data_IF_176993089680
#
_entry.id   IF_176993089680
#
_cell.length_a   1.000
_cell.length_b   1.000
_cell.length_c   1.000
_cell.angle_alpha   90.00
_cell.angle_beta   90.00
_cell.angle_gamma   90.00
#
_symmetry.space_group_name_H-M   'P 1'
#
loop_
_entity.id
_entity.type
_entity.pdbx_description
1 polymer ?
#
# COMPACT_ATOMS: atom_id res chain seq x y z
N UNK A 1 63.46 -63.81 38.05
CA UNK A 1 63.36 -64.87 39.05
C UNK A 1 61.95 -64.17 39.29
N UNK A 2 60.89 -65.52 39.62
CA UNK A 2 59.60 -65.13 40.71
C UNK A 2 58.63 -64.53 39.89
N UNK A 3 57.84 -65.04 39.44
CA UNK A 3 56.71 -65.94 39.77
C UNK A 3 55.87 -65.50 41.25
N UNK A 4 54.61 -65.51 40.62
CA UNK A 4 53.01 -65.89 41.52
C UNK A 4 52.90 -65.11 43.07
N UNK A 5 51.91 -64.68 42.76
CA UNK A 5 50.55 -64.67 43.98
C UNK A 5 49.44 -64.48 44.01
N UNK A 6 48.34 -64.21 43.70
CA UNK A 6 47.35 -64.25 44.63
C UNK A 6 46.29 -62.51 44.38
N UNK A 7 44.86 -62.92 43.64
CA UNK A 7 43.74 -62.33 44.12
C UNK A 7 43.53 -61.94 45.46
N UNK A 8 42.71 -60.36 45.25
CA UNK A 8 40.90 -60.45 45.62
C UNK A 8 40.23 -59.53 45.22
N UNK A 9 38.98 -59.58 44.77
CA UNK A 9 38.43 -58.75 44.95
C UNK A 9 38.36 -57.73 45.28
N UNK A 10 37.61 -56.18 44.73
CA UNK A 10 36.47 -55.13 44.67
C UNK A 10 35.72 -54.75 43.55
N UNK A 11 34.21 -55.22 43.51
CA UNK A 11 33.80 -54.10 42.09
C UNK A 11 33.49 -52.40 42.78
N UNK A 12 33.38 -51.89 41.86
CA UNK A 12 32.58 -50.58 41.37
C UNK A 12 33.26 -50.08 40.69
N UNK A 13 32.17 -49.41 39.53
CA UNK A 13 32.21 -48.42 38.71
C UNK A 13 32.98 -48.52 37.14
N UNK A 14 31.83 -49.28 35.89
CA UNK A 14 31.86 -48.65 34.68
C UNK A 14 31.21 -47.38 34.46
N UNK A 15 32.46 -47.11 34.33
CA UNK A 15 32.79 -45.82 32.84
C UNK A 15 33.65 -46.75 31.26
N UNK A 16 32.51 -47.23 31.14
CA UNK A 16 33.05 -47.82 29.53
C UNK A 16 32.24 -46.62 28.53
N UNK A 17 33.34 -45.95 27.84
CA UNK A 17 33.15 -44.51 26.67
C UNK A 17 32.24 -45.41 25.74
N UNK A 18 31.26 -45.09 25.87
CA UNK A 18 30.13 -45.00 24.74
C UNK A 18 30.42 -44.06 23.52
N UNK A 19 31.37 -45.02 22.42
CA UNK A 19 32.07 -44.76 21.15
C UNK A 19 30.60 -44.46 20.33
N UNK A 20 29.55 -43.16 20.50
CA UNK A 20 28.55 -42.91 20.07
C UNK A 20 28.39 -42.44 18.53
N UNK A 21 28.75 -43.47 17.63
CA UNK A 21 28.98 -43.09 16.33
C UNK A 21 27.36 -42.49 16.23
N UNK A 22 26.80 -41.36 16.26
CA UNK A 22 25.71 -40.97 15.39
C UNK A 22 25.66 -40.76 14.12
N UNK A 23 24.93 -41.86 13.49
CA UNK A 23 24.64 -41.57 12.53
C UNK A 23 24.02 -40.41 11.74
N UNK A 24 24.34 -39.53 10.65
CA UNK A 24 24.11 -38.62 10.24
C UNK A 24 22.83 -39.06 9.84
N UNK A 25 21.88 -38.69 10.33
CA UNK A 25 20.22 -38.73 9.98
C UNK A 25 19.65 -37.02 9.38
N UNK A 26 20.73 -36.55 8.80
CA UNK A 26 19.96 -35.16 8.16
C UNK A 26 19.67 -35.44 6.66
N UNK A 27 18.68 -35.31 6.78
CA UNK A 27 17.74 -34.63 5.54
C UNK A 27 17.41 -36.35 4.51
N UNK A 28 16.49 -37.12 4.85
CA UNK A 28 15.85 -37.76 4.02
C UNK A 28 14.22 -37.34 4.28
N UNK A 29 13.43 -36.06 3.66
CA UNK A 29 12.83 -35.86 3.36
C UNK A 29 13.01 -35.05 1.74
N UNK A 30 13.40 -35.57 1.07
CA UNK A 30 12.69 -35.63 -0.42
C UNK A 30 11.81 -36.21 -0.56
N UNK A 31 10.43 -35.74 -0.06
CA UNK A 31 9.01 -35.96 -0.63
C UNK A 31 9.41 -35.68 -2.24
N UNK A 32 8.91 -36.38 -3.50
CA UNK A 32 9.08 -35.51 -4.64
C UNK A 32 8.78 -34.20 -5.13
N UNK A 33 9.60 -33.25 -4.81
CA UNK A 33 9.41 -32.49 -5.64
C UNK A 33 9.33 -32.57 -7.40
N UNK A 34 7.91 -32.23 -7.57
CA UNK A 34 8.04 -32.59 -9.12
C UNK A 34 8.48 -31.03 -9.34
N UNK A 35 9.87 -31.28 -10.33
CA UNK A 35 10.19 -30.11 -11.17
C UNK A 35 9.52 -29.34 -11.49
N UNK A 36 9.59 -27.91 -11.27
CA UNK A 36 8.71 -26.87 -11.49
C UNK A 36 8.46 -26.68 -12.94
N UNK A 37 7.82 -27.01 -13.47
CA UNK A 37 7.60 -26.79 -15.27
C UNK A 37 8.17 -25.06 -15.33
N UNK A 38 8.70 -25.47 -17.05
CA UNK A 38 8.98 -24.01 -17.79
C UNK A 38 7.76 -22.96 -18.11
N UNK A 39 7.91 -22.05 -17.66
CA UNK A 39 6.79 -21.04 -17.45
C UNK A 39 6.20 -21.05 -19.88
N UNK A 40 5.30 -20.79 -19.97
CA UNK A 40 4.24 -20.82 -21.05
C UNK A 40 5.01 -19.17 -21.78
N UNK A 41 5.31 -18.46 -21.12
CA UNK A 41 5.11 -16.82 -21.13
C UNK A 41 5.88 -16.26 -19.71
N UNK A 42 7.16 -15.50 -19.68
CA UNK A 42 7.43 -15.24 -18.92
C UNK A 42 8.17 -13.15 -19.46
N UNK A 43 8.07 -12.29 -18.36
CA UNK A 43 8.42 -11.17 -18.21
C UNK A 43 9.65 -10.91 -17.00
N UNK A 44 10.93 -10.49 -17.85
CA UNK A 44 11.68 -10.11 -16.50
C UNK A 44 11.94 -8.55 -16.90
N UNK A 45 11.61 -7.75 -15.57
CA UNK A 45 11.44 -6.68 -15.30
C UNK A 45 13.43 -6.00 -15.40
N UNK A 46 14.15 -6.25 -16.22
CA UNK A 46 15.96 -6.04 -16.24
C UNK A 46 15.77 -5.22 -17.55
N UNK A 47 17.30 -4.27 -17.59
CA UNK A 47 17.41 -3.36 -18.72
C UNK A 47 17.70 -4.39 -20.24
N UNK A 48 17.29 -6.13 -20.44
CA UNK A 48 17.46 -6.80 -21.73
C UNK A 48 15.66 -6.99 -21.95
N UNK A 49 15.32 -7.65 -21.16
CA UNK A 49 13.47 -7.74 -20.79
C UNK A 49 12.50 -6.51 -21.44
N UNK A 50 13.25 -5.39 -20.61
CA UNK A 50 12.82 -3.82 -21.18
C UNK A 50 13.52 -3.22 -22.04
N UNK A 51 13.13 -2.83 -23.21
CA UNK A 51 14.27 -2.10 -24.42
C UNK A 51 12.90 -1.54 -24.71
N UNK A 52 13.29 0.25 -25.43
CA UNK A 52 12.38 0.74 -26.32
C UNK A 52 10.85 0.76 -25.87
N UNK A 53 11.03 0.90 -24.67
CA UNK A 53 9.65 0.98 -24.34
C UNK A 53 8.64 -0.10 -24.86
N UNK A 54 9.25 -1.34 -24.46
CA UNK A 54 8.86 -2.42 -24.43
C UNK A 54 9.04 -3.45 -23.75
N UNK A 55 8.35 -4.47 -23.05
CA UNK A 55 8.20 -5.40 -22.27
C UNK A 55 8.76 -6.76 -23.58
N UNK A 56 9.25 -7.53 -23.51
CA UNK A 56 9.93 -8.56 -24.27
C UNK A 56 9.06 -10.10 -23.63
N UNK A 57 8.19 -10.84 -23.76
CA UNK A 57 7.90 -11.97 -23.40
C UNK A 57 9.30 -13.32 -23.83
N UNK A 58 9.97 -13.76 -23.21
CA UNK A 58 10.55 -14.65 -23.45
C UNK A 58 10.18 -15.79 -24.46
N UNK A 59 9.17 -16.45 -24.40
CA UNK A 59 8.11 -16.56 -25.38
C UNK A 59 8.43 -16.15 -26.81
N UNK A 60 8.03 -14.75 -26.86
CA UNK A 60 7.72 -14.15 -28.29
C UNK A 60 6.75 -14.42 -28.62
N UNK A 61 5.77 -14.43 -27.55
CA UNK A 61 4.29 -14.08 -27.83
C UNK A 61 3.25 -13.20 -27.62
N UNK A 62 3.47 -12.58 -26.07
CA UNK A 62 3.09 -10.99 -25.89
C UNK A 62 3.94 -10.16 -25.24
N UNK A 63 4.73 -9.77 -26.26
CA UNK A 63 5.41 -8.16 -25.91
C UNK A 63 4.84 -7.01 -26.29
N UNK A 64 4.71 -6.05 -25.07
CA UNK A 64 3.96 -5.18 -24.98
C UNK A 64 4.80 -3.67 -24.97
N UNK A 65 4.01 -2.85 -25.60
CA UNK A 65 4.30 -1.65 -25.09
C UNK A 65 4.17 -1.37 -24.26
N UNK A 66 4.96 0.00 -23.47
CA UNK A 66 5.00 0.74 -22.34
C UNK A 66 3.53 1.32 -22.29
N UNK A 67 2.29 1.54 -21.28
CA UNK A 67 1.94 2.96 -20.94
C UNK A 67 2.94 3.91 -20.07
N UNK A 68 3.12 4.91 -20.42
CA UNK A 68 3.45 6.12 -19.36
C UNK A 68 5.16 5.93 -18.72
N UNK A 69 5.56 6.16 -18.41
CA UNK A 69 7.24 5.79 -17.99
C UNK A 69 7.42 5.00 -16.78
N UNK A 70 7.11 3.63 -16.80
CA UNK A 70 7.87 3.51 -15.50
C UNK A 70 9.58 3.41 -15.38
N UNK A 71 9.83 3.08 -14.09
CA UNK A 71 11.19 3.28 -13.99
C UNK A 71 12.22 2.33 -13.83
N UNK A 72 13.56 1.95 -14.73
CA UNK A 72 14.20 0.80 -13.85
C UNK A 72 14.86 1.14 -12.44
N UNK A 73 15.14 0.24 -11.79
CA UNK A 73 15.98 0.37 -10.70
C UNK A 73 16.64 -0.84 -9.83
N UNK A 74 17.97 -0.73 -9.32
CA UNK A 74 18.45 -2.04 -9.09
C UNK A 74 18.61 -2.08 -7.75
N UNK A 75 18.55 -3.07 -6.75
CA UNK A 75 19.01 -3.30 -5.33
C UNK A 75 19.68 -4.47 -5.52
N UNK A 76 20.76 -4.17 -5.37
CA UNK A 76 21.79 -5.49 -5.44
C UNK A 76 21.81 -6.51 -6.74
N UNK A 77 21.79 -7.50 -6.70
CA UNK A 77 21.46 -8.46 -7.30
C UNK A 77 20.16 -8.16 -8.22
N UNK A 78 18.99 -7.87 -7.77
CA UNK A 78 17.87 -7.90 -8.09
C UNK A 78 17.27 -5.97 -9.01
N UNK A 79 17.35 -6.63 -10.07
CA UNK A 79 16.64 -5.70 -11.06
C UNK A 79 15.14 -5.35 -11.22
N UNK A 80 14.16 -4.41 -11.30
CA UNK A 80 13.50 -4.04 -11.09
C UNK A 80 12.93 -3.35 -12.05
N UNK A 81 11.26 -2.90 -12.36
CA UNK A 81 10.55 -1.58 -12.47
C UNK A 81 9.95 -0.93 -11.43
N UNK A 82 9.56 -0.06 -11.24
CA UNK A 82 8.82 1.30 -10.50
C UNK A 82 7.88 1.33 -11.38
N UNK A 83 6.56 1.47 -10.74
CA UNK A 83 5.72 1.65 -11.42
C UNK A 83 4.89 3.18 -10.54
N UNK A 84 4.03 3.99 -11.06
CA UNK A 84 3.43 5.41 -10.87
C UNK A 84 2.06 5.36 -10.65
N UNK A 85 1.34 4.55 -10.55
CA UNK A 85 0.20 4.66 -10.88
C UNK A 85 -0.60 5.11 -12.59
N UNK A 86 0.22 5.35 -13.25
CA UNK A 86 -0.08 5.85 -15.06
C UNK A 86 0.37 5.36 -15.49
N UNK A 87 1.60 4.02 -15.22
CA UNK A 87 2.19 3.22 -16.02
C UNK A 87 1.54 2.10 -16.69
N UNK A 88 2.10 1.06 -17.22
CA UNK A 88 1.74 -0.28 -17.46
C UNK A 88 2.59 -0.99 -18.99
N UNK A 89 2.26 -2.06 -19.01
CA UNK A 89 2.75 -2.46 -20.19
C UNK A 89 1.60 -3.14 -20.90
N UNK A 90 0.87 -2.42 -22.11
CA UNK A 90 -0.32 -3.22 -22.73
C UNK A 90 0.43 -4.13 -23.83
N UNK A 91 0.32 -5.40 -23.89
CA UNK A 91 0.74 -6.78 -24.31
C UNK A 91 -0.22 -7.14 -25.69
N UNK A 92 -1.54 -6.50 -25.52
CA UNK A 92 -2.60 -6.65 -26.49
C UNK A 92 -3.98 -5.75 -26.09
N UNK A 93 -3.95 -4.93 -27.46
CA UNK A 93 -5.48 -4.59 -26.52
C UNK A 93 -7.05 -4.91 -26.96
N UNK A 94 -7.26 -5.97 -28.04
CA UNK A 94 -8.22 -7.01 -27.96
C UNK A 94 -7.77 -8.14 -27.97
N UNK A 95 -7.32 -8.48 -26.66
CA UNK A 95 -6.86 -10.28 -26.15
C UNK A 95 -8.41 -11.05 -26.26
N UNK A 96 -8.37 -12.02 -26.59
CA UNK A 96 -9.05 -13.10 -26.41
C UNK A 96 -8.69 -14.36 -25.95
N UNK A 97 -9.36 -15.45 -25.71
CA UNK A 97 -9.35 -16.57 -24.79
C UNK A 97 -8.31 -18.24 -26.14
N UNK A 98 -8.51 -17.73 -27.60
CA UNK A 98 -7.75 -18.11 -28.21
C UNK A 98 -6.76 -17.89 -28.66
N UNK A 99 -5.63 -16.49 -28.35
CA UNK A 99 -4.67 -16.67 -28.39
C UNK A 99 -3.21 -17.50 -28.60
N UNK A 100 -2.41 -17.85 -28.85
CA UNK A 100 -1.29 -18.45 -28.61
C UNK A 100 -0.53 -18.48 -27.23
N UNK A 101 -0.60 -19.14 -25.96
CA UNK A 101 -0.36 -18.92 -25.13
C UNK A 101 -0.87 -18.19 -23.93
N UNK A 102 -2.12 -17.73 -23.97
CA UNK A 102 -3.74 -17.75 -22.92
C UNK A 102 -3.81 -18.62 -22.28
N UNK A 103 -3.94 -18.16 -21.07
CA UNK A 103 -4.70 -19.76 -20.52
C UNK A 103 -6.05 -20.49 -20.82
N UNK A 104 -6.14 -21.50 -20.63
CA UNK A 104 -7.20 -22.20 -20.92
C UNK A 104 -8.16 -23.16 -19.95
N UNK A 105 -8.13 -24.30 -19.14
CA UNK A 105 -8.53 -25.00 -18.62
C UNK A 105 -7.89 -25.18 -16.71
N UNK A 106 -6.51 -24.79 -17.32
CA UNK A 106 -5.70 -24.47 -15.78
C UNK A 106 -4.45 -23.91 -16.41
N UNK A 107 -4.30 -23.10 -14.75
CA UNK A 107 -2.71 -22.55 -15.26
C UNK A 107 -2.46 -21.91 -13.70
N UNK A 108 -0.87 -21.22 -13.49
CA UNK A 108 -0.95 -20.47 -12.73
C UNK A 108 0.11 -19.31 -12.99
N UNK A 109 0.30 -18.11 -11.86
CA UNK A 109 0.37 -17.02 -12.10
C UNK A 109 1.96 -17.00 -11.08
N UNK A 110 3.07 -16.65 -11.06
CA UNK A 110 3.91 -16.11 -9.78
C UNK A 110 4.26 -14.83 -10.41
N UNK A 111 4.99 -13.84 -9.47
CA UNK A 111 5.09 -12.74 -9.48
C UNK A 111 5.52 -12.20 -8.25
N UNK A 112 7.44 -11.67 -8.61
CA UNK A 112 7.92 -10.54 -7.70
C UNK A 112 7.27 -9.37 -7.36
N UNK A 113 6.24 -8.88 -6.75
CA UNK A 113 6.09 -7.47 -6.40
C UNK A 113 6.29 -7.51 -5.07
N UNK A 114 6.49 -5.40 -5.37
CA UNK A 114 5.92 -4.58 -4.27
C UNK A 114 4.86 -3.96 -4.38
N UNK A 115 4.00 -3.45 -3.60
CA UNK A 115 2.94 -2.70 -3.63
C UNK A 115 3.36 -1.24 -3.04
N UNK A 116 3.67 -0.19 -3.19
CA UNK A 116 3.88 0.99 -2.61
C UNK A 116 2.28 1.98 -2.16
N UNK A 117 1.37 1.61 -2.71
CA UNK A 117 0.02 2.64 -2.57
C UNK A 117 -0.90 1.53 -3.12
N UNK A 118 -2.12 1.31 -2.07
CA UNK A 118 -3.20 0.33 -1.74
C UNK A 118 -4.18 1.17 -2.81
N UNK A 119 -4.65 0.05 -3.61
CA UNK A 119 -5.80 0.28 -4.64
C UNK A 119 -7.31 -0.01 -4.47
N UNK A 120 -8.18 0.00 -4.67
CA UNK A 120 -9.06 -1.01 -4.73
C UNK A 120 -9.16 -1.58 -6.14
N UNK A 121 -9.41 -2.46 -6.81
CA UNK A 121 -9.12 -3.70 -8.21
C UNK A 121 -7.91 -2.76 -8.14
N UNK A 122 -6.63 -2.39 -7.52
CA UNK A 122 -5.31 -2.45 -8.48
C UNK A 122 -4.96 -3.97 -9.55
N UNK A 123 -3.92 -3.83 -10.49
CA UNK A 123 -3.90 -4.65 -11.34
C UNK A 123 -2.26 -5.06 -11.42
N UNK A 124 -2.04 -6.17 -11.68
CA UNK A 124 -0.53 -6.90 -11.84
C UNK A 124 -0.53 -6.76 -13.32
N UNK A 125 -1.23 -8.77 -13.43
CA UNK A 125 -1.54 -9.08 -14.97
C UNK A 125 -2.61 -9.53 -14.77
N UNK A 126 -3.45 -8.72 -15.93
CA UNK A 126 -4.95 -9.43 -16.36
C UNK A 126 -5.45 -9.29 -17.65
N UNK A 127 -6.76 -10.20 -18.04
CA UNK A 127 -7.43 -9.94 -19.30
C UNK A 127 -8.73 -10.09 -18.60
N UNK A 128 -9.21 -8.94 -18.44
CA UNK A 128 -10.92 -8.76 -17.67
C UNK A 128 -11.83 -7.73 -18.23
N UNK A 129 -12.86 -8.13 -18.30
CA UNK A 129 -13.87 -7.13 -18.17
C UNK A 129 -14.94 -7.38 -16.79
N UNK A 130 -15.35 -6.41 -16.51
CA UNK A 130 -15.97 -6.20 -15.57
C UNK A 130 -17.39 -5.00 -15.30
N UNK A 131 -17.79 -5.28 -16.39
CA UNK A 131 -18.51 -4.15 -16.38
C UNK A 131 -20.09 -4.08 -16.37
N UNK A 132 -20.42 -4.12 -14.73
CA UNK A 132 -21.88 -4.58 -14.34
C UNK A 132 -22.19 -6.01 -14.31
N UNK A 133 -23.04 -6.43 -15.23
CA UNK A 133 -23.29 -7.79 -15.30
C UNK A 133 -22.28 -8.78 -15.70
N UNK A 134 -21.65 -8.17 -16.79
CA UNK A 134 -20.38 -8.44 -17.77
C UNK A 134 -19.40 -8.80 -17.00
N UNK A 135 -19.65 -9.95 -16.59
CA UNK A 135 -18.11 -10.26 -15.85
C UNK A 135 -17.16 -11.61 -16.04
N UNK A 136 -16.00 -10.87 -17.50
CA UNK A 136 -15.54 -12.34 -17.96
C UNK A 136 -13.87 -12.13 -17.88
N UNK A 137 -13.17 -13.36 -17.80
CA UNK A 137 -11.39 -13.27 -18.10
C UNK A 137 -11.08 -13.65 -16.54
N UNK A 138 -9.73 -12.96 -16.59
CA UNK A 138 -9.15 -13.14 -14.88
C UNK A 138 -8.12 -11.82 -14.95
N UNK A 139 -7.89 -11.86 -13.45
CA UNK A 139 -6.94 -10.35 -12.85
C UNK A 139 -5.85 -11.29 -11.72
N UNK A 140 -4.68 -11.32 -11.53
CA UNK A 140 -4.14 -11.24 -10.27
C UNK A 140 -3.35 -9.57 -9.94
N UNK A 141 -4.13 -9.20 -8.89
CA UNK A 141 -4.18 -8.25 -7.94
C UNK A 141 -3.78 -8.29 -7.15
N UNK A 142 -5.01 -6.99 -6.40
CA UNK A 142 -4.61 -6.75 -5.07
C UNK A 142 -5.79 -5.31 -4.49
N UNK A 143 -6.26 -5.97 -3.97
CA UNK A 143 -7.36 -4.51 -3.61
C UNK A 143 -7.13 -4.34 -1.60
N UNK A 144 -6.92 -2.50 -2.02
CA UNK A 144 -6.13 -2.47 -0.06
C UNK A 144 -5.19 -2.49 0.08
N UNK A 145 -4.88 -3.57 1.19
CA UNK A 145 -3.96 -4.03 2.12
C UNK A 145 -3.84 -5.86 1.78
N UNK A 146 -4.66 -6.61 0.42
CA UNK A 146 -5.21 -7.81 0.19
C UNK A 146 -4.60 -7.93 -0.87
N UNK A 147 -3.90 -9.01 -1.57
CA UNK A 147 -3.42 -9.39 -2.35
C UNK A 147 -5.03 -10.16 -3.34
N UNK A 148 -5.03 -10.16 -4.55
CA UNK A 148 -6.03 -10.57 -5.23
C UNK A 148 -6.12 -11.82 -6.49
N UNK A 149 -6.88 -12.83 -6.30
CA UNK A 149 -7.03 -13.38 -7.53
C UNK A 149 -8.19 -13.56 -8.15
N UNK A 150 -8.85 -12.94 -9.28
CA UNK A 150 -10.16 -12.95 -9.82
C UNK A 150 -10.42 -13.92 -10.93
N UNK A 151 -11.07 -14.62 -11.09
CA UNK A 151 -11.84 -15.41 -12.32
C UNK A 151 -12.94 -15.69 -12.60
N UNK A 152 -13.20 -15.22 -13.59
CA UNK A 152 -14.61 -16.06 -14.65
C UNK A 152 -14.38 -17.47 -15.23
N UNK A 153 -15.30 -18.46 -15.07
CA UNK A 153 -15.30 -19.69 -15.45
C UNK A 153 -16.88 -20.25 -16.42
N UNK A 154 -16.62 -21.05 -17.03
CA UNK A 154 -17.67 -21.42 -17.90
C UNK A 154 -18.56 -22.27 -16.70
N UNK A 155 -17.73 -22.82 -15.50
CA UNK A 155 -18.69 -23.66 -14.26
C UNK A 155 -19.09 -22.77 -13.57
N UNK A 156 -19.00 -21.67 -13.39
CA UNK A 156 -20.03 -20.81 -12.71
C UNK A 156 -20.92 -19.55 -13.86
N UNK A 157 -20.80 -19.53 -14.92
CA UNK A 157 -20.96 -18.82 -15.68
C UNK A 157 -22.90 -18.61 -16.00
N UNK A 158 -23.42 -17.81 -15.58
CA UNK A 158 -24.73 -17.29 -14.85
C UNK A 158 -25.75 -16.86 -15.93
N UNK A 159 -24.65 -16.77 -17.41
CA UNK A 159 -25.59 -16.16 -18.53
C UNK A 159 -24.34 -15.01 -19.26
N UNK A 160 -23.99 -14.19 -18.04
CA UNK A 160 -22.87 -12.82 -19.10
C UNK A 160 -22.13 -12.70 -18.85
N UNK A 161 -21.40 -14.17 -17.49
CA UNK A 161 -20.07 -14.08 -16.91
C UNK A 161 -20.22 -14.09 -15.41
N UNK A 162 -19.52 -14.21 -14.66
CA UNK A 162 -19.74 -14.79 -13.31
C UNK A 162 -18.35 -14.81 -12.44
N UNK A 163 -17.59 -13.23 -12.02
CA UNK A 163 -16.07 -13.66 -11.42
C UNK A 163 -16.74 -13.85 -10.25
N UNK A 164 -15.11 -14.88 -9.49
CA UNK A 164 -15.01 -14.92 -8.02
C UNK A 164 -13.76 -14.05 -7.68
N UNK A 165 -13.80 -13.31 -6.58
CA UNK A 165 -12.60 -12.51 -6.39
C UNK A 165 -11.93 -13.14 -4.83
N UNK A 166 -11.08 -13.96 -4.90
CA UNK A 166 -10.17 -14.86 -4.36
C UNK A 166 -9.69 -13.86 -3.48
N UNK A 167 -9.63 -13.59 -1.98
CA UNK A 167 -8.62 -12.47 -1.14
C UNK A 167 -7.64 -12.98 -0.20
N UNK A 168 -6.79 -12.77 -0.15
CA UNK A 168 -5.31 -13.64 0.84
C UNK A 168 -5.77 -13.07 2.25
N UNK A 169 -5.62 -14.25 2.93
CA UNK A 169 -5.74 -14.04 4.50
C UNK A 169 -4.99 -12.89 5.10
N UNK A 170 -4.26 -13.00 4.59
CA UNK A 170 -3.07 -12.00 5.66
C UNK A 170 -2.92 -10.64 5.08
N UNK A 171 -2.99 -9.82 5.32
CA UNK A 171 -2.78 -8.64 4.39
C UNK A 171 -1.03 -7.86 4.31
N UNK A 172 -0.58 -7.71 3.46
CA UNK A 172 0.52 -7.10 2.58
C UNK A 172 1.12 -6.24 3.67
N UNK A 173 2.02 -5.81 3.55
CA UNK A 173 2.71 -4.05 4.35
C UNK A 173 3.41 -3.43 2.55
N UNK A 174 2.74 -2.25 2.87
CA UNK A 174 3.20 -1.52 1.70
C UNK A 174 5.12 -1.25 1.53
N UNK A 175 5.19 -0.77 0.33
CA UNK A 175 7.03 -1.04 0.24
C UNK A 175 7.89 -2.23 0.33
N UNK A 176 6.86 -3.36 0.92
CA UNK A 176 7.66 -4.82 1.06
C UNK A 176 7.81 -5.61 -0.10
N UNK A 177 8.26 -6.73 -0.46
CA UNK A 177 8.49 -7.16 -1.38
C UNK A 177 7.76 -8.86 -1.09
N UNK A 178 7.11 -9.59 -1.95
CA UNK A 178 6.33 -10.42 -1.87
C UNK A 178 6.56 -11.30 -3.43
N UNK A 179 6.70 -12.91 -2.98
CA UNK A 179 6.39 -13.41 -3.64
C UNK A 179 4.43 -13.95 -3.90
N UNK A 180 4.17 -13.69 -4.82
CA UNK A 180 2.63 -13.92 -4.76
C UNK A 180 2.65 -15.00 -6.01
N UNK A 181 1.80 -15.73 -5.76
CA UNK A 181 1.02 -16.92 -6.76
C UNK A 181 0.30 -17.51 -6.68
N UNK A 182 -0.68 -17.80 -7.59
CA UNK A 182 -1.98 -18.19 -7.84
C UNK A 182 -2.12 -19.27 -8.48
N UNK A 183 -2.66 -20.55 -8.30
CA UNK A 183 -3.12 -21.40 -9.14
C UNK A 183 -4.38 -21.95 -9.70
N UNK A 184 -5.14 -22.52 -10.75
CA UNK A 184 -6.88 -22.56 -11.04
C UNK A 184 -5.75 -24.21 -11.69
N UNK A 185 -6.37 -25.34 -10.94
CA UNK A 185 -7.03 -26.50 -11.66
C UNK A 185 -7.68 -26.83 -12.91
N UNK A 186 -8.99 -25.99 -12.68
CA UNK A 186 -9.98 -26.30 -13.31
C UNK A 186 -11.33 -26.47 -12.23
N UNK A 187 -10.81 -26.92 -11.16
CA UNK A 187 -11.94 -27.12 -9.69
C UNK A 187 -11.62 -25.89 -8.80
N UNK A 188 -10.53 -25.69 -8.45
CA UNK A 188 -9.86 -24.57 -7.21
C UNK A 188 -9.14 -23.91 -7.80
N UNK A 189 -9.26 -22.38 -7.05
CA UNK A 189 -8.39 -21.68 -7.56
C UNK A 189 -7.70 -20.98 -5.78
N UNK A 190 -6.35 -20.98 -6.08
CA UNK A 190 -5.50 -20.83 -5.02
C UNK A 190 -4.86 -19.43 -4.89
N UNK A 191 -4.44 -18.52 -3.90
CA UNK A 191 -3.26 -17.84 -4.08
C UNK A 191 -2.71 -18.26 -2.74
N UNK A 192 -1.14 -17.87 -3.05
CA UNK A 192 -0.05 -18.12 -2.40
C UNK A 192 0.96 -17.05 -2.39
N UNK A 193 1.44 -16.45 -0.91
CA UNK A 193 2.08 -15.13 -0.70
C UNK A 193 3.42 -15.90 0.08
N UNK A 194 4.44 -15.76 -0.41
CA UNK A 194 5.90 -16.37 -0.21
C UNK A 194 6.10 -17.86 -0.06
N UNK A 195 5.48 -18.43 -0.70
CA UNK A 195 5.60 -19.79 -0.87
C UNK A 195 4.11 -21.03 -0.04
N UNK A 196 3.42 -20.21 1.04
CA UNK A 196 2.29 -20.85 1.28
C UNK A 196 1.49 -20.41 1.03
N UNK A 197 0.24 -21.07 0.99
CA UNK A 197 -1.09 -21.49 0.47
C UNK A 197 -2.12 -19.79 1.65
N UNK A 198 -2.58 -19.29 1.15
CA UNK A 198 -3.10 -17.74 1.99
C UNK A 198 -4.94 -18.02 1.41
N UNK A 199 -5.23 -18.47 0.48
CA UNK A 199 -6.82 -18.88 0.10
C UNK A 199 -7.54 -19.90 -0.83
N UNK A 200 -8.24 -20.34 -0.63
CA UNK A 200 -8.73 -21.31 -1.85
C UNK A 200 -9.84 -21.48 -1.97
N UNK A 201 -10.68 -20.79 -3.23
CA UNK A 201 -12.22 -21.38 -3.17
C UNK A 201 -12.44 -22.14 -4.57
N UNK A 202 -13.55 -23.14 -4.59
CA UNK A 202 -14.19 -23.81 -5.43
C UNK A 202 -15.59 -23.25 -6.08
N UNK A 203 -15.34 -21.73 -6.14
CA UNK A 203 -16.83 -20.92 -6.60
C UNK A 203 -16.55 -21.81 -7.77
N UNK A 204 -15.34 -21.53 -8.72
CA UNK A 204 -15.17 -21.41 -10.27
C UNK A 204 -14.57 -22.79 -11.09
N UNK A 205 -15.16 -22.99 -11.77
CA UNK A 205 -14.23 -24.62 -12.08
C UNK A 205 -14.75 -24.81 -14.10
N UNK A 206 -14.41 -25.81 -14.45
CA UNK A 206 -13.95 -25.95 -16.03
C UNK A 206 -13.19 -24.52 -16.76
N UNK A 207 -13.52 -24.37 -18.40
CA UNK A 207 -12.48 -23.49 -19.00
C UNK A 207 -12.59 -22.18 -18.30
N UNK A 208 -11.90 -21.37 -18.46
CA UNK A 208 -11.58 -19.83 -18.23
C UNK A 208 -13.04 -19.23 -19.16
N UNK A 209 -13.61 -18.15 -18.54
CA UNK A 209 -14.82 -17.75 -19.60
C UNK A 209 -14.04 -16.40 -19.93
N UNK A 210 -13.70 -16.03 -20.99
CA UNK A 210 -13.34 -15.17 -22.04
C UNK A 210 -14.09 -14.07 -22.51
N UNK A 211 -14.01 -12.54 -22.30
CA UNK A 211 -14.79 -11.29 -22.97
C UNK A 211 -14.14 -12.25 -24.63
N UNK A 212 -14.91 -11.45 -25.26
CA UNK A 212 -14.61 -11.52 -26.74
C UNK A 212 -13.53 -10.63 -26.90
N UNK A 213 -13.14 -9.42 -26.65
CA UNK A 213 -12.24 -8.16 -26.51
C UNK A 213 -11.99 -7.81 -25.21
N UNK A 214 -10.89 -8.06 -24.61
CA UNK A 214 -10.10 -6.97 -23.45
C UNK A 214 -8.74 -7.13 -23.17
N UNK A 215 -8.56 -5.98 -22.58
CA UNK A 215 -6.84 -5.68 -22.93
C UNK A 215 -6.14 -6.21 -22.15
N UNK A 216 -5.29 -7.14 -22.60
CA UNK A 216 -4.06 -8.03 -21.86
C UNK A 216 -3.20 -6.93 -21.22
N UNK A 217 -3.10 -7.23 -19.86
CA UNK A 217 -2.14 -5.68 -19.73
C UNK A 217 -1.33 -5.81 -18.40
N UNK A 218 -0.20 -5.80 -18.32
CA UNK A 218 0.90 -5.98 -17.17
C UNK A 218 1.18 -4.48 -16.33
N UNK A 219 0.89 -4.38 -14.99
CA UNK A 219 0.90 -3.17 -14.17
C UNK A 219 -0.28 -2.53 -13.48
N UNK A 220 -1.50 -2.89 -14.35
CA UNK A 220 -2.94 -2.34 -14.28
C UNK A 220 -4.17 -2.84 -14.09
N UNK A 221 -4.81 -2.42 -13.59
CA UNK A 221 -6.41 -3.40 -13.65
C UNK A 221 -6.95 -2.31 -14.85
N UNK A 222 -7.67 -2.85 -16.05
CA UNK A 222 -8.14 -2.21 -17.10
C UNK A 222 -9.57 -2.77 -17.69
N UNK A 223 -10.90 -2.36 -18.07
CA UNK A 223 -11.56 -2.93 -18.71
C UNK A 223 -12.52 -1.65 -19.18
N UNK A 224 -13.21 -1.61 -19.93
CA UNK A 224 -13.80 -0.65 -20.70
C UNK A 224 -14.18 0.76 -19.97
N UNK A 225 -14.51 0.57 -18.77
CA UNK A 225 -15.08 2.20 -17.60
C UNK A 225 -14.01 2.35 -16.67
N UNK A 226 -13.02 0.91 -16.23
CA UNK A 226 -11.59 1.82 -15.12
C UNK A 226 -10.60 1.46 -15.83
N UNK A 227 -9.58 2.00 -14.64
CA UNK A 227 -8.03 2.07 -15.24
C UNK A 227 -7.68 2.51 -13.76
N UNK A 228 -7.03 1.78 -13.32
CA UNK A 228 -6.08 1.70 -12.27
C UNK A 228 -4.97 0.82 -11.85
N UNK A 229 -4.32 1.54 -12.31
CA UNK A 229 -2.43 1.60 -12.66
C UNK A 229 -2.07 1.48 -11.22
N UNK A 230 -0.73 0.30 -11.16
CA UNK A 230 -0.23 0.00 -10.59
C UNK A 230 1.10 1.28 -9.58
N UNK A 231 0.61 1.73 -7.96
CA UNK A 231 1.97 2.00 -7.54
C UNK A 231 2.78 1.32 -6.64
N UNK A 232 3.87 0.71 -7.12
CA UNK A 232 4.57 -0.33 -7.08
C UNK A 232 5.43 -0.23 -7.48
N UNK A 233 6.53 -2.08 -7.42
CA UNK A 233 7.49 -2.56 -8.25
C UNK A 233 7.30 -4.07 -8.68
N UNK A 234 7.77 -4.45 -10.04
CA UNK A 234 7.27 -5.60 -10.45
C UNK A 234 8.91 -6.17 -11.08
N UNK A 235 9.72 -7.40 -10.26
CA UNK A 235 10.82 -7.87 -10.58
C UNK A 235 10.31 -8.84 -12.08
N UNK A 236 9.40 -9.86 -11.86
CA UNK A 236 9.42 -10.95 -13.06
C UNK A 236 7.69 -11.40 -12.77
N UNK A 237 7.09 -11.43 -13.75
CA UNK A 237 5.74 -12.25 -14.25
C UNK A 237 6.00 -13.56 -14.86
N UNK A 238 5.39 -14.85 -14.56
CA UNK A 238 5.84 -15.51 -15.32
C UNK A 238 4.08 -16.53 -15.09
N UNK A 239 4.18 -16.68 -16.39
CA UNK A 239 2.57 -17.76 -16.50
C UNK A 239 3.11 -19.24 -16.74
N UNK A 240 2.10 -20.01 -16.28
CA UNK A 240 1.97 -21.58 -16.88
C UNK A 240 0.94 -22.08 -17.27
N UNK A 241 0.94 -22.98 -18.18
CA UNK A 241 -0.25 -23.65 -19.01
C UNK A 241 -0.65 -24.71 -17.59
N UNK A 242 -0.29 -24.74 -16.34
CA UNK A 242 -0.38 -26.03 -15.51
C UNK A 242 -0.74 -25.36 -14.31
N UNK A 243 -1.55 -26.10 -13.07
CA UNK A 243 -1.72 -25.83 -11.68
C UNK A 243 -0.42 -26.09 -11.30
N UNK A 244 0.48 -25.40 -10.96
CA UNK A 244 1.30 -25.62 -10.20
C UNK A 244 0.85 -26.29 -8.52
N UNK A 245 1.86 -27.38 -7.94
CA UNK A 245 1.33 -27.63 -6.61
C UNK A 245 1.95 -26.67 -5.60
N UNK A 246 1.97 -26.79 -4.59
CA UNK A 246 2.09 -25.99 -3.12
C UNK A 246 3.81 -26.30 -3.02
N UNK A 247 4.10 -26.98 -3.57
CA UNK A 247 5.57 -27.50 -3.33
C UNK A 247 6.28 -27.26 -4.66
N UNK A 248 5.53 -26.87 -5.89
CA UNK A 248 6.53 -26.15 -6.66
C UNK A 248 6.51 -24.51 -6.43
N UNK A 249 5.33 -23.89 -6.43
CA UNK A 249 5.18 -22.58 -5.56
C UNK A 249 6.23 -22.33 -4.74
N UNK A 250 6.54 -23.32 -3.37
CA UNK A 250 7.29 -22.96 -2.45
C UNK A 250 8.60 -23.10 -3.64
N UNK A 251 9.09 -23.97 -3.84
CA UNK A 251 10.54 -24.06 -4.94
C UNK A 251 10.57 -22.80 -5.56
N UNK A 252 9.52 -22.06 -6.12
CA UNK A 252 9.57 -20.94 -7.03
C UNK A 252 10.18 -19.70 -6.06
N UNK A 253 9.44 -19.36 -4.51
CA UNK A 253 10.33 -18.38 -3.70
C UNK A 253 11.71 -18.86 -3.41
N UNK A 254 11.32 -19.86 -2.83
CA UNK A 254 12.77 -20.05 -2.71
C UNK A 254 13.94 -19.52 -3.43
N UNK A 255 13.85 -19.77 -4.35
CA UNK A 255 14.91 -18.42 -5.44
C UNK A 255 15.88 -17.86 -5.20
N UNK A 256 14.83 -16.92 -5.07
CA UNK A 256 15.13 -15.33 -4.28
C UNK A 256 14.24 -15.06 -3.07
N UNK A 257 14.06 -15.77 -1.89
CA UNK A 257 13.58 -15.65 -0.33
C UNK A 257 13.97 -14.47 -0.32
N UNK A 258 15.58 -14.15 -0.34
CA UNK A 258 16.40 -13.01 0.53
C UNK A 258 15.37 -11.44 0.08
N UNK A 259 14.79 -11.67 -1.27
CA UNK A 259 14.70 -10.26 -1.63
C UNK A 259 12.81 -10.16 -0.70
N UNK A 260 12.46 -11.04 -0.37
CA UNK A 260 11.22 -11.00 0.84
C UNK A 260 12.02 -10.54 2.34
N UNK A 261 12.54 -10.92 1.83
CA UNK A 261 13.74 -10.79 3.75
C UNK A 261 13.88 -9.37 3.93
N UNK A 262 14.00 -8.36 2.63
CA UNK A 262 14.75 -7.24 3.43
C UNK A 262 13.75 -6.40 3.46
N UNK A 263 14.09 -5.38 4.09
CA UNK A 263 13.14 -4.20 5.10
C UNK A 263 12.50 -3.48 4.05
N UNK A 264 11.15 -3.38 4.35
CA UNK A 264 9.76 -2.24 3.30
C UNK A 264 11.15 -1.12 2.72
N UNK A 265 10.81 -0.23 1.87
CA UNK A 265 11.55 0.83 1.41
C UNK A 265 10.56 1.81 1.88
N UNK A 266 10.71 3.03 2.04
CA UNK A 266 10.70 4.19 2.57
C UNK A 266 9.12 4.84 1.77
N UNK A 267 8.41 4.83 1.78
CA UNK A 267 7.19 5.37 0.76
C UNK A 267 7.33 7.14 1.50
N UNK A 268 6.61 7.88 0.51
CA UNK A 268 6.71 8.95 0.94
C UNK A 268 5.28 10.01 1.78
N UNK A 269 5.92 9.82 2.57
CA UNK A 269 4.55 10.50 3.48
C UNK A 269 4.60 12.35 3.25
N UNK A 270 3.08 12.15 2.66
CA UNK A 270 2.84 13.92 2.47
C UNK A 270 2.04 14.10 3.03
N UNK A 271 1.37 15.28 3.29
CA UNK A 271 0.14 16.09 4.25
C UNK A 271 -1.35 15.80 3.46
N UNK A 272 -2.15 15.56 4.16
CA UNK A 272 -3.30 15.15 3.33
C UNK A 272 -4.13 16.48 3.49
N UNK A 273 -3.81 16.59 5.05
CA UNK A 273 -4.43 18.07 5.53
C UNK A 273 -3.05 18.64 6.28
N UNK A 274 -2.50 19.71 5.55
CA UNK A 274 -1.53 20.68 6.40
C UNK A 274 -1.65 20.79 7.53
N UNK A 275 -0.68 21.81 8.29
CA UNK A 275 -0.83 22.17 9.08
C UNK A 275 -2.04 23.21 9.72
N UNK A 276 -3.39 23.11 10.90
CA UNK A 276 -4.02 24.22 11.19
C UNK A 276 -4.10 24.22 12.58
N UNK A 277 -4.54 25.44 12.38
CA UNK A 277 -4.84 25.81 14.54
C UNK A 277 -5.54 25.77 14.61
N UNK A 278 -6.38 25.09 16.50
CA UNK A 278 -7.12 25.30 17.00
C UNK A 278 -6.90 25.21 18.53
N UNK A 279 -7.79 26.02 19.55
CA UNK A 279 -7.83 26.30 20.56
C UNK A 279 -6.79 26.88 21.12
N UNK A 280 -6.63 28.10 20.41
CA UNK A 280 -5.83 29.30 21.14
C UNK A 280 -6.70 29.78 22.45
N UNK A 281 -5.41 29.55 23.82
CA UNK A 281 -5.59 30.24 24.76
C UNK A 281 -4.86 31.28 25.15
N UNK A 282 -4.24 32.12 26.22
CA UNK A 282 -3.54 33.12 26.75
C UNK A 282 -1.94 32.20 26.25
N UNK A 283 -2.33 31.01 26.50
CA UNK A 283 -0.84 29.95 27.16
C UNK A 283 -0.59 28.73 26.37
N UNK A 284 -1.74 28.97 25.87
CA UNK A 284 -1.60 27.46 24.84
C UNK A 284 -2.35 27.79 23.46
N UNK A 285 -1.91 26.47 22.40
CA UNK A 285 -2.55 26.30 21.22
C UNK A 285 -2.48 24.47 20.96
N UNK A 286 -3.54 24.24 20.07
CA UNK A 286 -3.26 22.88 19.36
C UNK A 286 -3.07 22.93 18.16
N UNK A 287 -2.32 22.25 17.41
CA UNK A 287 -2.16 22.25 16.18
C UNK A 287 -2.13 21.23 15.74
N UNK A 288 -3.16 20.67 14.37
CA UNK A 288 -3.77 19.90 13.62
C UNK A 288 -3.39 19.48 12.51
N UNK A 289 -2.85 18.38 11.98
CA UNK A 289 -2.48 18.13 10.17
C UNK A 289 -3.01 16.38 10.68
N UNK A 290 -2.85 16.09 8.98
CA UNK A 290 -3.22 14.86 8.52
C UNK A 290 -1.94 14.21 7.59
N UNK A 291 -1.50 13.13 7.62
CA UNK A 291 -0.55 12.56 6.73
C UNK A 291 -1.08 11.22 6.00
N UNK A 292 -0.65 11.11 4.99
CA UNK A 292 -1.16 10.21 3.81
C UNK A 292 -0.38 8.56 4.61
N UNK A 293 -0.13 8.07 5.76
CA UNK A 293 0.06 7.33 6.14
C UNK A 293 0.27 7.62 8.22
N UNK A 294 0.03 6.48 8.48
CA UNK A 294 0.42 6.74 10.24
C UNK A 294 2.09 7.28 10.51
N UNK A 295 2.15 8.28 11.44
CA UNK A 295 3.01 8.50 11.64
C UNK A 295 3.47 9.67 12.82
N UNK A 296 4.62 9.68 12.98
CA UNK A 296 5.10 10.68 14.08
C UNK A 296 4.46 12.21 14.23
N UNK A 297 4.23 12.61 15.59
CA UNK A 297 3.96 13.98 15.83
C UNK A 297 4.77 14.50 16.53
N UNK A 298 5.08 15.37 15.57
CA UNK A 298 6.48 16.81 15.94
C UNK A 298 6.08 18.16 15.81
N UNK A 299 6.44 19.22 16.50
CA UNK A 299 5.97 20.43 16.51
C UNK A 299 7.28 21.04 17.21
N UNK A 300 7.84 21.88 16.21
CA UNK A 300 8.94 22.49 16.57
C UNK A 300 8.40 24.11 16.51
N UNK A 301 8.68 25.11 17.86
CA UNK A 301 8.31 26.14 17.74
C UNK A 301 9.28 27.17 18.57
N UNK A 302 8.96 28.38 18.69
CA UNK A 302 9.69 29.60 18.97
C UNK A 302 9.33 30.91 18.78
N UNK A 303 9.66 31.99 19.86
CA UNK A 303 9.60 33.22 18.94
C UNK A 303 10.58 34.14 18.26
N UNK A 304 11.46 33.29 18.03
CA UNK A 304 12.61 33.69 16.98
C UNK A 304 13.33 32.26 16.08
N UNK A 305 13.90 32.42 14.81
CA UNK A 305 14.36 31.11 14.40
C UNK A 305 15.97 31.71 14.95
N UNK A 306 16.81 30.27 15.06
CA UNK A 306 16.05 29.13 14.36
C UNK A 306 15.14 28.62 15.82
N UNK A 307 14.18 27.19 15.21
CA UNK A 307 13.53 27.14 16.23
C UNK A 307 13.91 25.69 17.46
N UNK A 308 14.04 26.61 18.71
CA UNK A 308 14.71 25.93 19.83
C UNK A 308 13.50 24.80 20.69
N UNK A 309 12.08 25.37 21.13
CA UNK A 309 11.54 24.33 21.53
C UNK A 309 10.67 23.28 20.55
N UNK A 310 10.19 22.07 21.20
CA UNK A 310 9.85 21.21 20.71
C UNK A 310 8.46 20.66 21.41
N UNK A 311 7.22 20.41 20.85
CA UNK A 311 6.69 19.06 21.23
C UNK A 311 6.15 17.93 20.75
N UNK A 312 5.80 17.50 21.44
CA UNK A 312 5.12 15.74 20.89
C UNK A 312 4.57 15.52 20.96
N UNK A 313 3.46 14.10 20.39
CA UNK A 313 2.63 13.15 20.40
C UNK A 313 2.75 12.18 20.58
N UNK A 314 2.76 11.32 21.82
CA UNK A 314 3.34 9.39 21.46
C UNK A 314 2.77 8.82 20.44
N UNK A 315 3.28 7.76 20.21
CA UNK A 315 2.69 7.17 18.94
C UNK A 315 2.80 7.42 17.48
N UNK A 316 2.13 6.88 16.57
CA UNK A 316 1.43 7.18 15.30
C UNK A 316 0.06 7.34 14.78
N UNK A 317 -0.21 8.43 14.02
CA UNK A 317 -1.53 8.34 13.88
C UNK A 317 -1.78 8.90 12.48
N UNK A 318 -2.75 8.85 11.90
CA UNK A 318 -2.77 9.49 10.58
C UNK A 318 -3.29 11.26 10.75
N UNK A 319 -4.40 11.37 12.04
CA UNK A 319 -4.64 12.77 12.42
C UNK A 319 -4.02 12.58 13.45
N UNK A 320 -2.94 14.13 13.56
CA UNK A 320 -2.08 14.54 14.16
C UNK A 320 -2.61 16.03 15.11
N UNK A 321 -2.65 15.92 16.44
CA UNK A 321 -3.08 16.82 17.16
C UNK A 321 -1.68 17.10 18.18
N UNK A 322 -1.04 18.67 18.70
CA UNK A 322 -0.46 18.64 19.46
C UNK A 322 -0.69 19.65 20.17
N UNK A 323 -0.90 19.80 21.44
CA UNK A 323 -0.92 20.79 22.35
C UNK A 323 0.83 21.55 22.58
N UNK A 324 0.78 22.72 22.70
CA UNK A 324 2.09 23.90 22.94
C UNK A 324 0.92 23.81 23.81
N UNK A 325 2.20 24.23 25.45
CA UNK A 325 1.79 24.48 26.15
C UNK A 325 2.90 25.69 26.71
N UNK A 326 2.32 26.32 27.93
CA UNK A 326 3.66 27.53 28.66
C UNK A 326 3.91 28.51 27.59
N UNK A 327 3.08 29.08 26.66
CA UNK A 327 3.25 30.34 25.88
C UNK A 327 3.14 31.30 26.79
N UNK A 328 3.96 32.35 26.06
CA UNK A 328 3.43 33.99 26.42
C UNK A 328 2.36 34.31 26.03
N UNK A 329 1.22 35.20 26.39
CA UNK A 329 -0.15 35.88 26.12
C UNK A 329 0.48 36.67 24.59
N UNK A 330 -0.54 37.37 24.33
CA UNK A 330 -0.51 37.96 23.46
C UNK A 330 0.91 37.98 21.92
N UNK A 331 1.53 36.68 22.34
CA UNK A 331 2.68 36.41 21.38
C UNK A 331 2.97 35.80 20.27
N UNK A 332 3.36 36.55 19.46
CA UNK A 332 3.58 35.79 18.30
C UNK A 332 4.94 34.30 18.31
N UNK A 333 4.34 33.51 17.74
CA UNK A 333 4.78 32.24 17.47
C UNK A 333 5.51 31.83 16.47
N UNK A 334 6.49 31.58 15.82
CA UNK A 334 7.06 30.78 14.82
C UNK A 334 6.80 28.93 15.06
N UNK A 335 6.50 27.89 14.27
CA UNK A 335 5.99 26.82 14.50
C UNK A 335 6.19 25.81 12.74
N UNK A 336 7.12 25.20 12.91
CA UNK A 336 7.24 24.31 12.20
C UNK A 336 6.41 22.16 12.24
N UNK A 337 5.77 21.40 11.76
CA UNK A 337 5.54 20.29 12.11
C UNK A 337 6.09 19.70 11.12
N UNK A 338 6.88 18.24 11.59
CA UNK A 338 7.46 17.32 10.94
C UNK A 338 6.76 15.78 11.24
N UNK A 339 6.54 15.17 10.53
CA UNK A 339 5.98 13.88 10.98
C UNK A 339 6.85 12.64 10.05
N UNK A 340 7.07 11.72 10.91
CA UNK A 340 7.80 10.39 10.30
C UNK A 340 7.45 9.08 10.51
N UNK A 341 6.41 8.49 9.18
CA UNK A 341 6.12 7.20 9.41
C UNK A 341 7.13 5.93 9.45
N UNK A 342 6.35 4.42 10.04
CA UNK A 342 7.37 3.94 10.47
C UNK A 342 7.92 3.61 8.77
N UNK A 343 7.43 3.36 7.58
CA UNK A 343 7.82 3.38 6.50
C UNK A 343 8.64 4.88 5.97
N UNK A 344 9.57 5.11 6.92
CA UNK A 344 10.79 5.79 6.61
C UNK A 344 10.29 7.59 6.03
N UNK A 345 9.24 7.30 5.60
CA UNK A 345 8.68 8.73 4.92
C UNK A 345 8.51 9.95 5.73
N UNK A 346 8.94 11.43 4.87
CA UNK A 346 9.24 12.28 6.18
C UNK A 346 7.73 13.68 5.85
N UNK A 347 6.99 13.83 6.33
CA UNK A 347 6.10 14.64 6.07
C UNK A 347 6.54 16.69 6.75
N UNK A 348 7.58 17.41 6.19
CA UNK A 348 8.15 18.45 6.60
C UNK A 348 7.06 19.80 5.89
N UNK A 349 6.78 20.77 7.30
CA UNK A 349 5.63 21.54 6.52
C UNK A 349 7.14 23.20 6.63
N UNK A 350 6.68 23.79 5.97
CA UNK A 350 7.36 25.17 5.70
C UNK A 350 7.40 26.10 6.99
N UNK A 351 8.11 26.96 7.50
CA UNK A 351 8.11 27.90 8.62
C UNK A 351 6.60 28.44 8.62
N UNK A 352 5.97 28.05 9.63
CA UNK A 352 4.16 29.43 9.87
C UNK A 352 4.86 30.01 10.97
N UNK A 353 3.52 30.30 11.14
CA UNK A 353 3.45 31.32 12.19
C UNK A 353 1.78 31.33 12.85
N UNK A 354 1.90 31.25 14.62
CA UNK A 354 0.20 31.41 15.11
C UNK A 354 0.68 32.91 16.19
N UNK A 355 -0.58 33.50 16.97
CA UNK A 355 -0.31 34.22 17.86
C UNK A 355 -1.44 33.25 19.03
N UNK A 356 -1.16 33.65 20.49
CA UNK A 356 -1.65 33.22 21.31
C UNK A 356 -2.75 33.95 21.70
N UNK A 357 -3.76 33.92 22.30
CA UNK A 357 -4.87 34.77 22.65
C UNK A 357 -4.43 36.24 23.37
N UNK A 358 -4.92 37.39 23.25
CA UNK A 358 -4.91 38.73 23.94
C UNK A 358 -4.91 38.64 25.15
N UNK A 359 -4.33 39.17 25.96
CA UNK A 359 -4.63 39.74 27.61
C UNK A 359 -5.64 40.09 28.11
N UNK A 360 -6.33 40.35 28.74
CA UNK A 360 -7.21 40.82 29.35
C UNK A 360 -7.34 42.00 29.04
N UNK A 361 -8.73 42.92 28.74
CA UNK A 361 -9.26 44.45 28.61
C UNK A 361 -8.57 44.53 27.41
N UNK A 362 -7.70 43.73 26.09
CA UNK A 362 -7.05 43.96 25.15
C UNK A 362 -8.35 44.01 23.69
N UNK A 363 -8.41 45.32 22.89
CA UNK A 363 -9.14 44.68 21.75
C UNK A 363 -8.78 43.22 20.96
N UNK A 364 -9.79 42.50 20.88
CA UNK A 364 -9.68 41.71 19.80
C UNK A 364 -10.87 41.31 18.54
N UNK A 365 -10.17 41.07 17.39
CA UNK A 365 -11.17 40.51 15.89
C UNK A 365 -11.50 39.56 16.05
N UNK A 366 -12.22 38.69 14.99
CA UNK A 366 -12.69 37.57 14.75
C UNK A 366 -13.90 38.04 13.39
N UNK A 367 -13.54 36.89 12.25
CA UNK A 367 -14.26 36.52 11.53
C UNK A 367 -15.05 35.63 11.72
N UNK A 368 -17.00 35.40 10.96
CA UNK A 368 -17.52 34.63 11.07
C UNK A 368 -18.03 33.98 9.65
N UNK A 369 -18.13 32.69 9.57
CA UNK A 369 -18.73 32.09 8.04
C UNK A 369 -19.15 31.08 8.51
N UNK A 370 -20.37 30.51 7.48
CA UNK A 370 -21.07 29.58 7.62
C UNK A 370 -21.35 29.11 6.42
N UNK A 371 -21.92 27.52 6.05
CA UNK A 371 -22.42 27.36 4.68
C UNK A 371 -21.51 27.05 3.85
N UNK A 372 -20.12 26.69 3.93
CA UNK A 372 -19.42 26.66 3.04
C UNK A 372 -19.46 25.55 1.99
N UNK A 373 -19.81 24.07 2.17
CA UNK A 373 -19.97 23.27 1.73
C UNK A 373 -19.39 23.06 0.55
N UNK A 374 -20.20 22.93 -0.81
CA UNK A 374 -19.60 22.06 -2.08
C UNK A 374 -19.16 23.30 -2.95
N UNK A 375 -18.70 24.50 -2.63
CA UNK A 375 -17.68 25.32 -3.61
C UNK A 375 -15.91 25.97 -3.56
N UNK A 376 -15.38 25.27 -3.00
CA UNK A 376 -14.15 25.00 -3.15
C UNK A 376 -13.52 26.66 -3.39
N UNK A 377 -14.20 27.11 -5.06
CA UNK A 377 -13.35 28.40 -5.22
C UNK A 377 -14.29 29.91 -4.86
N UNK A 378 -15.06 29.59 -4.01
CA UNK A 378 -15.78 30.72 -3.32
C UNK A 378 -15.29 30.70 -1.94
N UNK A 379 -15.21 29.48 -1.63
CA UNK A 379 -14.47 29.48 0.05
C UNK A 379 -13.20 30.08 0.17
N UNK A 380 -12.60 29.16 -0.93
CA UNK A 380 -11.20 30.42 -1.52
C UNK A 380 -10.72 31.77 -1.14
N UNK A 381 -12.16 32.27 -2.35
CA UNK A 381 -12.15 33.77 -2.32
C UNK A 381 -12.51 34.40 -1.36
N UNK A 382 -13.09 33.84 -0.29
CA UNK A 382 -13.74 34.35 1.06
C UNK A 382 -12.25 34.18 2.21
N UNK A 383 -12.03 33.19 2.20
CA UNK A 383 -10.86 33.11 3.18
C UNK A 383 -9.74 33.81 3.06
N UNK A 384 -9.37 33.99 1.65
CA UNK A 384 -8.43 35.18 1.13
C UNK A 384 -8.93 36.74 1.89
N UNK A 385 -10.51 36.67 1.77
CA UNK A 385 -11.04 38.59 2.19
C UNK A 385 -10.67 38.20 3.93
N UNK A 386 -10.91 37.32 4.30
CA UNK A 386 -10.64 36.94 5.57
C UNK A 386 -8.70 37.34 6.39
N UNK A 387 -8.54 36.67 5.46
CA UNK A 387 -6.80 36.78 5.98
C UNK A 387 -6.28 38.31 6.15
N UNK A 388 -7.18 39.37 4.86
CA UNK A 388 -6.58 40.64 4.63
C UNK A 388 -7.38 41.09 6.00
N UNK A 389 -8.16 40.67 6.53
CA UNK A 389 -8.65 41.17 8.05
C UNK A 389 -7.92 41.01 8.88
N UNK A 390 -7.07 40.27 8.90
CA UNK A 390 -6.02 39.71 10.08
C UNK A 390 -6.97 39.62 10.99
N UNK A 391 -7.63 38.28 11.24
CA UNK A 391 -8.79 38.26 12.66
C UNK A 391 -7.58 37.34 13.27
N UNK A 392 -7.87 37.70 14.69
CA UNK A 392 -7.60 36.64 16.02
C UNK A 392 -7.47 35.24 15.84
N UNK A 393 -8.90 35.12 15.19
CA UNK A 393 -9.30 34.01 15.13
C UNK A 393 -10.57 33.82 14.14
N UNK A 394 -10.77 32.60 13.75
CA UNK A 394 -12.72 32.23 12.87
C UNK A 394 -13.30 31.30 13.59
N UNK A 395 -14.22 31.83 13.71
CA UNK A 395 -15.61 30.65 13.61
C UNK A 395 -16.24 30.61 12.26
N UNK A 396 -16.27 29.35 12.14
CA UNK A 396 -17.48 28.46 11.36
C UNK A 396 -18.50 28.09 11.78
N UNK A 397 -19.45 28.82 11.96
CA UNK A 397 -21.04 28.36 12.48
C UNK A 397 -22.06 27.07 11.90
N UNK A 398 -21.21 26.08 11.42
CA UNK A 398 -21.69 24.89 10.57
C UNK A 398 -22.08 24.91 9.26
N UNK A 399 -22.48 23.69 8.74
CA UNK A 399 -22.28 23.44 7.33
C UNK A 399 -21.03 23.79 6.45
N UNK A 400 -19.96 22.90 7.18
CA UNK A 400 -18.75 23.43 7.00
C UNK A 400 -18.33 22.24 5.42
N UNK A 401 -18.90 21.02 5.44
CA UNK A 401 -19.27 20.29 4.06
C UNK A 401 -20.83 20.18 4.23
N UNK A 402 -20.68 19.25 2.44
CA UNK A 402 -22.49 19.14 2.63
C UNK A 402 -23.02 17.75 3.05
N UNK A 403 -21.29 16.96 2.76
CA UNK A 403 -21.57 15.24 3.39
C UNK A 403 -20.39 15.39 4.34
N UNK A 404 -20.69 15.09 5.57
CA UNK A 404 -19.88 14.75 6.55
C UNK A 404 -19.02 13.09 6.04
N UNK A 405 -19.63 11.77 5.95
CA UNK A 405 -18.95 10.66 5.31
C UNK A 405 -18.08 11.27 4.50
N UNK A 406 -17.89 12.32 3.06
CA UNK A 406 -17.38 12.42 1.86
C UNK A 406 -16.02 13.04 2.58
N UNK A 407 -14.46 12.15 2.60
CA UNK A 407 -13.38 12.48 3.03
C UNK A 407 -13.02 13.60 1.84
N UNK A 408 -12.90 13.76 0.50
CA UNK A 408 -13.18 14.69 -0.41
C UNK A 408 -13.45 15.95 -0.09
N UNK A 409 -14.58 16.30 0.58
CA UNK A 409 -15.18 17.24 0.64
C UNK A 409 -14.41 18.25 1.88
N UNK A 410 -13.46 17.53 2.84
CA UNK A 410 -12.62 18.10 3.80
C UNK A 410 -11.79 18.29 3.43
N UNK A 411 -11.08 17.65 2.65
CA UNK A 411 -9.56 17.75 1.77
C UNK A 411 -9.55 18.97 1.20
N UNK A 412 -10.36 18.58 -0.49
CA UNK A 412 -10.25 19.26 -1.27
C UNK A 412 -11.41 20.29 -1.49
N UNK A 413 -12.34 20.45 -0.47
CA UNK A 413 -13.07 21.06 -0.51
C UNK A 413 -13.30 22.74 0.51
N UNK A 414 -13.26 22.12 1.65
CA UNK A 414 -12.73 23.02 2.91
C UNK A 414 -11.27 23.55 2.96
N UNK A 415 -10.24 22.47 3.78
CA UNK A 415 -9.01 22.62 3.59
C UNK A 415 -8.10 23.09 2.77
N UNK A 416 -7.54 22.38 1.58
CA UNK A 416 -7.10 23.26 0.53
C UNK A 416 -7.31 24.53 0.61
N UNK A 417 -8.51 24.96 0.19
CA UNK A 417 -8.72 26.39 -0.40
C UNK A 417 -8.63 27.25 0.66
N UNK A 418 -8.34 26.56 1.88
CA UNK A 418 -8.48 27.60 3.29
C UNK A 418 -7.03 27.53 4.31
N UNK A 419 -6.34 26.45 3.48
CA UNK A 419 -4.90 26.44 4.34
C UNK A 419 -4.12 27.75 4.69
N UNK A 420 -4.22 28.60 3.14
CA UNK A 420 -3.18 29.71 3.75
C UNK A 420 -3.63 30.66 4.76
N UNK A 421 -4.70 30.45 5.44
CA UNK A 421 -5.51 30.78 6.80
C UNK A 421 -5.10 29.96 7.74
N UNK A 422 -5.96 28.64 7.46
CA UNK A 422 -6.18 28.13 8.86
C UNK A 422 -4.44 27.70 9.18
N UNK A 423 -3.31 28.00 8.25
CA UNK A 423 -2.29 27.25 9.21
C UNK A 423 -1.26 28.85 10.01
N UNK A 424 -2.46 29.50 9.84
CA UNK A 424 -1.79 31.28 10.35
C UNK A 424 -2.87 31.73 11.41
N UNK A 425 -4.31 31.59 11.48
CA UNK A 425 -5.41 31.78 12.00
C UNK A 425 -6.57 30.35 13.01
N UNK A 426 -6.40 30.60 14.12
CA UNK A 426 -6.87 29.10 14.81
C UNK A 426 -8.70 29.29 14.64
N UNK A 427 -9.08 28.28 14.10
CA UNK A 427 -10.66 28.25 14.16
C UNK A 427 -10.96 27.31 14.36
N UNK A 428 -12.31 27.87 15.01
CA UNK A 428 -13.81 27.05 15.97
C UNK A 428 -14.51 26.67 15.01
N UNK A 429 -14.61 25.40 14.56
CA UNK A 429 -15.83 25.20 14.07
C UNK A 429 -17.28 24.56 14.78
N UNK A 430 -18.26 24.60 14.02
CA UNK A 430 -19.67 23.98 15.05
C UNK A 430 -19.93 23.30 14.08
N UNK A 431 -20.45 21.80 14.33
CA UNK A 431 -21.35 21.12 13.55
C UNK A 431 -22.70 21.76 13.05
N UNK A 432 -22.76 21.87 11.79
CA UNK A 432 -24.13 21.95 11.21
C UNK A 432 -25.31 20.44 10.81
N UNK A 433 -25.64 20.41 9.95
CA UNK A 433 -26.92 19.49 9.99
C UNK A 433 -26.67 18.44 8.55
N UNK A 434 -25.50 18.78 7.79
CA UNK A 434 -24.61 18.03 6.95
C UNK A 434 -23.46 17.27 7.23
N UNK A 435 -22.92 17.30 8.42
CA UNK A 435 -21.95 16.61 8.67
C UNK A 435 -22.04 15.62 9.63
N UNK A 436 -23.32 15.68 10.16
CA UNK A 436 -23.74 13.84 10.17
C UNK A 436 -22.99 13.81 11.57
N UNK A 437 -22.25 14.40 12.52
CA UNK A 437 -21.37 13.95 13.41
C UNK A 437 -20.46 12.81 12.66
N UNK A 438 -20.15 13.31 11.59
CA UNK A 438 -18.74 11.63 11.38
C UNK A 438 -17.20 12.60 12.10
N UNK A 439 -17.14 11.50 11.80
CA UNK A 439 -15.67 11.36 12.94
C UNK A 439 -14.43 12.29 11.97
N UNK A 440 -14.75 12.73 11.19
CA UNK A 440 -13.91 13.53 10.31
C UNK A 440 -13.92 15.27 10.30
N UNK A 441 -14.81 15.62 11.50
CA UNK A 441 -14.91 16.70 11.55
C UNK A 441 -13.93 17.03 13.12
#
# INVERSE_FOLDING_TARGET
>A
MNKNLRNRVIIFSSFALIGLVTFLSGFEFLSAQGAVPKPSNSWIFDAKGVSSQRISDKAGRFSGKTIGVPSFKQIDAHSFYEFHGTDGFLLKENATGAEPGMPHEKFSLSSWIRIDEGTTNGGILGCIQDNGNFEKGWLLGYDNDKFTFTLSSNGADDGDGKITTLRSKSSYQKGKWYHLATSYDGASMRIFINGKLEGESKEQSKSINYASAAPFIIGRYRDDDEDFGLVGAIKEINLYQSALSADQIAALFEKDAALASLAPIPLPTGFVIAPYLQFPTKSSITIMWETSAPASSTVKFGTKLPLEMFATKEGTSLIHEVLLEKLEPATKYFYQVESKSDAGGIALSGVLTFQTAVVDDDPFSFCVIGDTQKNPKMTGKVMKLIWERRPHFLMHVGDVVDNGPDKNEWVNELFKPSIDLLCRVPVFPAIGNHEKNHEHY
#
